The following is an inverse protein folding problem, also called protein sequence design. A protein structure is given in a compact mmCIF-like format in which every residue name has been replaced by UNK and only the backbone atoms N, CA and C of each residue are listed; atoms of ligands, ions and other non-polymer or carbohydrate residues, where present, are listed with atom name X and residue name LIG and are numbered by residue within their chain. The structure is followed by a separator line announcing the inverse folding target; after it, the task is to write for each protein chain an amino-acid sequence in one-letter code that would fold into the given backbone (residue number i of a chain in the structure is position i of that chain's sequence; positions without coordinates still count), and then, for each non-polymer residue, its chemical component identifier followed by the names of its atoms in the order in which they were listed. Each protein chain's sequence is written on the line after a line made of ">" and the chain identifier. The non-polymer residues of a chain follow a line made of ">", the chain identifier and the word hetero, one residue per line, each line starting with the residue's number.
data_IF_385468794663
#
_entry.id   IF_385468794663
#
_cell.length_a   1.000
_cell.length_b   1.000
_cell.length_c   1.000
_cell.angle_alpha   90.00
_cell.angle_beta   90.00
_cell.angle_gamma   90.00
#
_symmetry.space_group_name_H-M   'P 1'
#
loop_
_entity.id
_entity.type
_entity.pdbx_description
1 polymer ?
#
# COMPACT_ATOMS: atom_id res chain seq x y z
N UNK A 1 -12.72 -15.84 10.21
CA UNK A 1 -10.93 -15.96 10.30
C UNK A 1 -10.58 -15.88 11.63
N UNK A 2 -9.67 -16.67 11.95
CA UNK A 2 -8.98 -16.50 12.98
C UNK A 2 -7.95 -15.15 13.29
N UNK A 3 -8.10 -14.74 14.80
CA UNK A 3 -7.45 -13.62 14.77
C UNK A 3 -6.21 -13.67 14.08
N UNK A 4 -5.19 -15.00 14.46
CA UNK A 4 -4.27 -14.64 13.56
C UNK A 4 -3.82 -14.26 12.22
N UNK A 5 -5.13 -15.32 11.65
CA UNK A 5 -4.91 -14.74 10.21
C UNK A 5 -5.09 -13.21 9.81
N UNK A 6 -6.04 -12.86 10.66
CA UNK A 6 -6.56 -11.22 10.68
C UNK A 6 -5.38 -10.89 10.65
N UNK A 7 -4.45 -10.54 11.75
CA UNK A 7 -3.58 -9.82 11.82
C UNK A 7 -2.48 -10.34 10.39
N UNK A 8 -2.11 -11.14 10.45
CA UNK A 8 -0.77 -11.60 9.33
C UNK A 8 -1.63 -11.04 7.79
N UNK A 9 -3.04 -10.86 7.42
CA UNK A 9 -3.36 -10.29 5.90
C UNK A 9 -3.17 -9.08 6.39
N UNK A 10 -3.80 -8.20 7.47
CA UNK A 10 -2.92 -6.66 7.87
C UNK A 10 -1.71 -6.49 7.70
N UNK A 11 -1.02 -6.95 8.19
CA UNK A 11 0.57 -7.11 7.76
C UNK A 11 0.97 -7.22 6.16
N UNK A 12 0.00 -8.30 5.48
CA UNK A 12 0.64 -7.64 4.41
C UNK A 12 0.21 -6.76 3.65
N UNK A 13 -1.03 -6.48 3.83
CA UNK A 13 -1.48 -4.91 3.33
C UNK A 13 -0.67 -3.75 3.68
N UNK A 14 -0.48 -3.40 5.16
CA UNK A 14 0.49 -2.36 5.54
C UNK A 14 1.80 -2.68 4.66
N UNK A 15 2.56 -3.61 4.97
CA UNK A 15 3.90 -3.78 3.94
C UNK A 15 3.85 -3.86 2.66
N UNK A 16 2.50 -4.10 1.76
CA UNK A 16 2.34 -4.11 0.56
C UNK A 16 2.14 -2.23 0.17
N UNK A 17 1.22 -1.88 1.13
CA UNK A 17 0.88 0.00 1.08
C UNK A 17 2.49 0.76 1.44
N UNK A 18 3.11 -0.01 2.48
CA UNK A 18 4.38 0.88 2.33
C UNK A 18 5.22 0.93 1.09
N UNK A 19 5.69 -0.15 0.55
CA UNK A 19 6.21 -0.42 -0.87
C UNK A 19 5.41 0.49 -1.65
N UNK A 20 4.67 0.40 -1.66
CA UNK A 20 3.31 1.24 -2.90
C UNK A 20 4.09 2.96 -2.67
N UNK A 21 3.79 3.24 -1.51
CA UNK A 21 4.00 4.92 -1.24
C UNK A 21 5.14 5.58 -1.00
N UNK A 22 6.11 4.50 -1.21
CA UNK A 22 8.00 4.61 -1.70
C UNK A 22 7.87 5.70 -2.55
N UNK A 23 7.79 5.27 -3.88
CA UNK A 23 7.70 6.21 -4.66
C UNK A 23 6.87 7.63 -4.69
N UNK A 24 6.17 7.76 -3.53
CA UNK A 24 5.06 8.70 -2.74
C UNK A 24 6.06 9.63 -2.44
N UNK A 25 6.26 10.74 -2.34
CA UNK A 25 6.80 11.22 -1.29
C UNK A 25 8.74 11.77 -1.78
N UNK A 26 9.19 11.27 -2.43
CA UNK A 26 10.35 11.74 -3.59
C UNK A 26 10.34 12.93 -3.84
N UNK A 27 10.77 14.07 -3.08
CA UNK A 27 11.15 15.42 -3.68
C UNK A 27 12.06 15.38 -3.73
N UNK A 28 12.88 15.45 -5.45
CA UNK A 28 14.68 15.66 -5.38
C UNK A 28 14.63 17.49 -4.93
N UNK A 29 15.88 18.06 -4.42
CA UNK A 29 15.69 18.98 -4.48
C UNK A 29 15.74 20.49 -5.36
N UNK A 30 16.07 19.53 -6.84
CA UNK A 30 15.73 20.34 -7.84
C UNK A 30 14.12 20.97 -8.41
N UNK A 31 13.53 20.63 -7.56
CA UNK A 31 11.87 20.89 -7.70
C UNK A 31 11.66 22.04 -7.11
N UNK A 32 12.51 22.69 -6.15
CA UNK A 32 12.08 23.71 -4.85
C UNK A 32 12.62 24.59 -5.01
N UNK A 33 13.93 25.40 -5.71
CA UNK A 33 14.05 26.35 -6.01
C UNK A 33 14.93 26.52 -4.99
N UNK A 34 15.24 26.33 -3.65
CA UNK A 34 15.79 26.00 -2.51
C UNK A 34 17.42 26.47 -3.06
N UNK A 35 18.33 27.70 -2.88
CA UNK A 35 19.57 27.47 -2.59
C UNK A 35 20.35 26.11 -2.00
N UNK A 36 21.41 25.73 -2.90
CA UNK A 36 22.13 24.74 -2.51
C UNK A 36 22.96 25.34 -1.66
N UNK A 37 23.22 25.17 -0.20
CA UNK A 37 24.34 25.84 0.21
C UNK A 37 25.45 25.47 0.22
N UNK A 38 26.84 26.02 0.11
CA UNK A 38 27.88 25.32 -0.57
C UNK A 38 28.66 24.37 0.71
N UNK A 39 28.19 23.30 0.39
CA UNK A 39 28.39 21.99 1.38
C UNK A 39 28.01 21.13 1.47
N UNK A 40 26.67 20.91 0.79
CA UNK A 40 25.75 20.38 1.05
C UNK A 40 25.95 19.41 -0.14
N UNK A 41 25.53 17.73 -0.64
CA UNK A 41 25.77 17.20 -1.37
C UNK A 41 24.57 17.10 -2.16
N UNK A 42 24.55 17.62 -3.70
CA UNK A 42 23.48 17.59 -4.92
C UNK A 42 22.58 16.64 -4.01
N UNK A 43 22.69 14.82 -3.64
CA UNK A 43 22.14 14.51 -3.78
C UNK A 43 21.35 13.89 -2.21
N UNK A 44 21.64 14.60 -1.51
CA UNK A 44 20.63 14.38 -0.68
C UNK A 44 19.39 15.35 -0.11
N UNK A 45 18.07 14.30 -0.32
CA UNK A 45 17.02 14.78 -0.15
C UNK A 45 16.69 15.40 1.12
N UNK A 46 16.67 16.86 1.14
CA UNK A 46 16.64 18.18 1.81
C UNK A 46 15.53 18.03 3.16
N UNK A 47 14.67 16.96 3.16
CA UNK A 47 13.31 17.38 3.43
C UNK A 47 12.58 15.54 3.17
N UNK A 48 13.13 14.83 3.34
CA UNK A 48 12.79 13.09 3.55
C UNK A 48 12.05 13.22 5.12
N UNK A 49 10.86 12.81 4.54
CA UNK A 49 9.81 12.77 5.66
C UNK A 49 9.49 11.44 5.89
N UNK A 50 9.64 10.52 6.94
CA UNK A 50 9.81 9.35 6.83
C UNK A 50 8.63 8.52 7.59
N UNK A 51 8.01 10.11 8.80
CA UNK A 51 6.55 10.37 9.44
C UNK A 51 5.20 10.04 8.37
N UNK A 52 5.67 10.71 7.60
CA UNK A 52 4.35 11.42 6.44
C UNK A 52 4.17 9.90 5.68
N UNK A 53 4.94 9.65 5.38
CA UNK A 53 5.35 8.45 4.44
C UNK A 53 4.15 7.14 5.12
N UNK A 54 4.70 6.70 6.64
CA UNK A 54 4.15 5.76 7.06
C UNK A 54 2.65 5.62 7.29
N UNK A 55 2.13 7.49 7.74
CA UNK A 55 1.39 7.40 7.62
C UNK A 55 0.18 7.39 6.92
N UNK A 56 0.35 8.09 5.34
CA UNK A 56 -0.30 7.70 4.63
C UNK A 56 -0.05 6.17 4.36
N UNK A 57 0.86 5.18 4.15
CA UNK A 57 0.84 3.72 3.76
C UNK A 57 -0.50 3.07 4.48
N UNK A 58 -0.26 3.75 6.38
CA UNK A 58 -0.81 3.04 7.29
C UNK A 58 -3.02 3.55 6.99
N UNK A 59 -3.16 4.49 6.21
CA UNK A 59 -4.10 4.93 5.91
C UNK A 59 -4.56 4.09 4.71
N UNK A 60 -4.03 4.28 3.80
CA UNK A 60 -3.96 2.95 3.01
C UNK A 60 -4.54 1.98 3.10
N UNK A 61 -3.62 1.23 3.64
CA UNK A 61 -3.48 -0.04 4.53
C UNK A 61 -4.85 -0.41 5.35
N UNK A 62 -5.11 0.37 6.03
CA UNK A 62 -6.03 0.27 6.64
C UNK A 62 -7.89 0.41 5.50
N UNK A 63 -7.27 1.43 4.85
CA UNK A 63 -8.87 1.13 4.10
C UNK A 63 -8.76 -0.59 3.08
N UNK A 64 -7.91 -0.17 2.45
CA UNK A 64 -7.70 -2.13 1.58
C UNK A 64 -7.84 -2.52 2.18
N UNK A 65 -7.66 -2.99 3.73
CA UNK A 65 -7.77 -3.73 4.62
C UNK A 65 -9.21 -4.51 5.00
N UNK A 66 -9.92 -2.99 5.16
CA UNK A 66 -11.56 -2.59 6.19
C UNK A 66 -12.46 -3.07 4.50
N UNK A 67 -12.05 -2.23 3.52
CA UNK A 67 -12.78 -2.92 2.30
C UNK A 67 -12.50 -4.23 2.38
N UNK A 68 -11.61 -5.21 2.21
CA UNK A 68 -11.73 -6.16 2.08
C UNK A 68 -11.97 -7.09 3.06
N UNK A 69 -12.39 -6.88 4.69
CA UNK A 69 -12.43 -7.64 5.32
C UNK A 69 -14.34 -7.12 5.82
N UNK A 70 -14.31 -6.24 4.72
CA UNK A 70 -16.16 -6.12 5.06
C UNK A 70 -16.68 -6.86 3.49
N UNK A 71 -16.34 -7.31 2.39
CA UNK A 71 -16.18 -7.92 1.27
C UNK A 71 -16.32 -9.75 1.96
N UNK A 72 -15.54 -9.83 2.45
CA UNK A 72 -15.30 -11.03 3.58
C UNK A 72 -16.54 -11.44 4.28
N UNK A 73 -17.13 -10.44 4.72
CA UNK A 73 -18.32 -10.16 6.10
C UNK A 73 -19.65 -10.37 4.99
N UNK A 74 -19.81 -9.55 4.48
CA UNK A 74 -20.96 -9.53 3.23
C UNK A 74 -20.93 -10.44 1.94
N UNK A 75 -19.87 -10.78 1.75
CA UNK A 75 -20.00 -11.88 0.32
C UNK A 75 -20.15 -10.73 -0.71
N UNK A 76 -20.22 -9.88 -1.42
CA UNK A 76 -20.02 -8.63 -2.08
C UNK A 76 -19.73 -9.49 -3.15
N UNK A 77 -18.46 -10.12 -3.18
CA UNK A 77 -17.44 -10.30 -4.67
C UNK A 77 -16.87 -11.85 -3.72
N UNK A 78 -16.97 -13.27 -4.44
CA UNK A 78 -16.81 -14.44 -4.02
C UNK A 78 -15.82 -14.96 -5.29
N UNK A 79 -14.90 -15.77 -4.83
CA UNK A 79 -13.99 -16.51 -5.80
C UNK A 79 -14.46 -17.15 -6.85
N UNK A 80 -16.13 -17.34 -6.70
CA UNK A 80 -16.95 -18.17 -7.75
C UNK A 80 -17.24 -16.97 -9.12
N UNK A 81 -16.99 -15.68 -8.36
CA UNK A 81 -17.25 -14.53 -9.11
C UNK A 81 -16.02 -14.12 -10.32
N UNK A 82 -14.93 -15.11 -10.28
CA UNK A 82 -13.46 -14.49 -10.64
C UNK A 82 -12.79 -15.69 -11.25
N UNK A 83 -13.29 -17.06 -10.81
CA UNK A 83 -13.20 -18.22 -11.31
C UNK A 83 -13.54 -18.61 -12.75
N UNK A 84 -12.35 -18.38 -13.48
CA UNK A 84 -12.42 -18.07 -14.87
C UNK A 84 -11.88 -19.58 -15.42
N UNK A 85 -11.55 -20.52 -14.77
CA UNK A 85 -10.75 -21.28 -14.63
C UNK A 85 -11.86 -22.53 -14.86
N UNK A 86 -13.23 -22.32 -13.72
CA UNK A 86 -13.98 -23.46 -13.95
C UNK A 86 -15.51 -23.05 -14.86
N UNK A 87 -15.20 -21.67 -15.72
CA UNK A 87 -16.34 -21.03 -17.00
C UNK A 87 -15.79 -21.94 -17.97
N UNK A 88 -14.07 -22.17 -17.94
CA UNK A 88 -14.02 -22.71 -18.94
C UNK A 88 -13.49 -24.01 -19.59
N UNK A 89 -13.50 -25.23 -18.42
CA UNK A 89 -13.66 -26.58 -18.30
C UNK A 89 -14.98 -26.89 -17.08
N UNK A 90 -15.93 -26.57 -17.32
CA UNK A 90 -17.16 -27.35 -16.81
C UNK A 90 -17.18 -28.63 -16.42
N UNK A 91 -16.33 -29.21 -15.17
CA UNK A 91 -16.12 -30.58 -15.11
C UNK A 91 -17.67 -31.02 -14.01
N UNK A 92 -18.37 -31.59 -15.40
CA UNK A 92 -19.89 -31.95 -14.31
C UNK A 92 -20.07 -33.14 -13.37
#
# INVERSE_FOLDING_TARGET
>A
MQITSIIAIYALFWVMSAFLMLPVGIRTPDETGEQILSGQAESAPSNFRPGRLILRATLLSILLFGLFYLNYQQGWITVRDIDIAARLHPQG
#
